data_IF_395337220988
#
_entry.id   IF_395337220988
#
_cell.length_a   1.000
_cell.length_b   1.000
_cell.length_c   1.000
_cell.angle_alpha   90.00
_cell.angle_beta   90.00
_cell.angle_gamma   90.00
#
_symmetry.space_group_name_H-M   'P 1'
#
loop_
_entity.id
_entity.type
_entity.pdbx_description
1 polymer ?
#
# COMPACT_ATOMS: atom_id res chain seq x y z
N UNK A 1 28.34 -45.78 40.79
CA UNK A 1 27.42 -44.43 40.27
C UNK A 1 27.71 -42.96 40.51
N UNK A 2 29.19 -42.57 40.95
CA UNK A 2 29.23 -41.27 40.95
C UNK A 2 29.90 -40.82 39.09
N UNK A 3 30.84 -41.74 38.61
CA UNK A 3 31.50 -41.42 37.72
C UNK A 3 30.45 -41.10 36.22
N UNK A 4 30.06 -41.72 36.58
CA UNK A 4 28.66 -41.64 35.07
C UNK A 4 27.80 -40.51 35.35
N UNK A 5 27.33 -39.61 36.83
CA UNK A 5 27.18 -38.35 37.08
C UNK A 5 28.03 -37.19 36.59
N UNK A 6 29.14 -37.58 36.69
CA UNK A 6 30.17 -36.68 36.64
C UNK A 6 30.15 -36.60 35.15
N UNK A 7 30.16 -37.27 34.11
CA UNK A 7 30.71 -37.42 32.57
C UNK A 7 29.41 -36.65 32.06
N UNK A 8 28.14 -36.84 32.63
CA UNK A 8 26.73 -36.44 32.25
C UNK A 8 26.78 -35.01 32.24
N UNK A 9 27.23 -34.97 33.01
CA UNK A 9 27.25 -32.76 33.87
C UNK A 9 28.39 -32.63 32.92
N UNK A 10 29.64 -32.82 32.96
CA UNK A 10 30.16 -32.58 31.69
C UNK A 10 30.29 -32.58 30.51
N UNK A 11 29.45 -33.08 30.44
CA UNK A 11 28.77 -33.52 28.61
C UNK A 11 27.62 -31.98 28.67
N UNK A 12 27.12 -31.99 29.55
CA UNK A 12 25.68 -30.81 29.49
C UNK A 12 26.69 -29.67 29.50
N UNK A 13 27.26 -29.71 30.21
CA UNK A 13 28.18 -28.16 30.49
C UNK A 13 28.80 -27.47 28.88
N UNK A 14 29.51 -29.08 28.09
CA UNK A 14 30.13 -28.70 26.88
C UNK A 14 28.76 -27.98 25.90
N UNK A 15 28.08 -28.85 25.69
CA UNK A 15 26.81 -28.58 25.01
C UNK A 15 26.54 -27.26 24.72
N UNK A 16 26.09 -26.65 26.41
CA UNK A 16 25.71 -25.42 26.82
C UNK A 16 26.18 -24.47 26.32
N UNK A 17 28.04 -24.59 26.33
CA UNK A 17 28.86 -23.35 25.72
C UNK A 17 29.06 -23.88 23.88
N UNK A 18 28.85 -24.62 23.42
CA UNK A 18 28.75 -24.91 22.60
C UNK A 18 27.43 -24.16 21.90
N UNK A 19 26.52 -24.18 22.01
CA UNK A 19 25.16 -23.62 21.92
C UNK A 19 25.34 -22.26 22.14
N UNK A 20 26.22 -21.73 23.16
CA UNK A 20 26.45 -20.39 23.63
C UNK A 20 27.36 -20.02 21.97
N UNK A 21 28.35 -20.46 21.97
CA UNK A 21 29.14 -19.92 20.90
C UNK A 21 28.65 -20.06 19.40
N UNK A 22 27.52 -20.29 19.18
CA UNK A 22 26.80 -20.79 17.95
C UNK A 22 26.24 -19.39 17.75
N UNK A 23 25.38 -19.26 18.88
CA UNK A 23 24.29 -18.07 19.14
C UNK A 23 25.64 -16.57 19.09
N UNK A 24 26.33 -16.32 19.97
CA UNK A 24 27.67 -15.34 19.48
C UNK A 24 28.26 -14.92 17.94
N UNK A 25 28.62 -16.43 17.18
CA UNK A 25 28.65 -16.44 15.74
C UNK A 25 27.28 -16.03 14.76
N UNK A 26 26.54 -16.41 15.24
CA UNK A 26 25.49 -15.64 14.90
C UNK A 26 24.89 -13.99 14.83
N UNK A 27 25.47 -13.89 15.79
CA UNK A 27 24.69 -12.53 16.42
C UNK A 27 26.20 -11.32 15.58
N UNK A 28 27.29 -11.99 15.61
CA UNK A 28 28.28 -11.49 14.89
C UNK A 28 28.03 -11.06 13.61
N UNK A 29 27.96 -12.23 12.80
CA UNK A 29 27.64 -12.31 11.23
C UNK A 29 26.00 -11.10 10.97
N UNK A 30 24.96 -10.82 12.09
CA UNK A 30 24.45 -10.15 11.75
C UNK A 30 24.64 -8.44 11.87
N UNK A 31 25.29 -8.28 13.23
CA UNK A 31 26.37 -6.91 13.11
C UNK A 31 26.84 -6.68 11.66
N UNK A 32 27.49 -7.74 11.34
CA UNK A 32 28.92 -7.30 10.34
C UNK A 32 27.69 -6.97 9.25
N UNK A 33 26.85 -7.28 9.11
CA UNK A 33 25.50 -7.35 7.87
C UNK A 33 24.73 -5.80 8.13
N UNK A 34 24.46 -5.57 9.48
CA UNK A 34 24.10 -3.88 9.86
C UNK A 34 24.97 -3.38 9.53
N UNK A 35 26.36 -3.00 9.97
CA UNK A 35 27.54 -2.44 9.65
C UNK A 35 27.25 -2.07 8.18
N UNK A 36 27.49 -3.00 6.87
CA UNK A 36 27.62 -2.78 5.78
C UNK A 36 26.26 -2.19 5.35
N UNK A 37 25.04 -2.19 5.70
CA UNK A 37 24.05 -1.57 5.41
C UNK A 37 23.68 -0.46 5.41
N UNK A 38 24.27 0.07 7.09
CA UNK A 38 24.35 1.51 7.80
C UNK A 38 25.52 2.06 6.63
N UNK A 39 26.40 1.70 6.16
CA UNK A 39 27.39 2.29 5.62
C UNK A 39 27.29 3.11 3.89
N UNK A 40 26.30 1.65 3.35
CA UNK A 40 26.15 1.96 2.11
C UNK A 40 24.65 2.67 2.37
N UNK A 41 24.03 3.10 2.91
CA UNK A 41 23.01 4.33 3.43
C UNK A 41 23.60 5.08 3.70
N UNK A 42 24.50 5.28 4.55
CA UNK A 42 25.57 7.17 4.13
C UNK A 42 26.38 7.11 3.23
N UNK A 43 26.35 6.39 1.89
CA UNK A 43 26.66 6.66 1.17
C UNK A 43 25.74 7.25 0.13
N UNK A 44 24.67 6.61 0.45
CA UNK A 44 23.04 7.41 -0.51
C UNK A 44 22.88 8.41 0.03
N UNK A 45 23.03 8.91 1.32
CA UNK A 45 22.05 10.09 1.89
C UNK A 45 23.45 11.19 1.22
N UNK A 46 24.69 10.59 1.18
CA UNK A 46 25.35 11.90 0.55
C UNK A 46 25.48 12.11 -1.21
N UNK A 47 24.63 10.89 -1.72
CA UNK A 47 24.55 11.23 -2.94
C UNK A 47 23.49 11.77 -2.94
N UNK A 48 22.57 11.93 -2.22
CA UNK A 48 21.06 12.56 -2.39
C UNK A 48 21.11 13.70 -2.36
N UNK A 49 22.11 14.07 -1.31
CA UNK A 49 22.80 15.85 -0.94
C UNK A 49 23.20 16.38 -1.70
N UNK A 50 24.00 16.15 -2.46
CA UNK A 50 24.67 16.06 -3.75
C UNK A 50 24.11 16.50 -4.99
N UNK A 51 22.56 15.72 -5.23
CA UNK A 51 21.91 16.39 -6.32
C UNK A 51 20.85 17.28 -6.04
N UNK A 52 20.94 17.39 -4.69
CA UNK A 52 19.22 18.32 -4.01
C UNK A 52 20.36 19.82 -4.43
N UNK A 53 21.79 19.58 -3.92
CA UNK A 53 22.76 21.27 -4.02
C UNK A 53 22.74 21.63 -5.08
N UNK A 54 23.21 20.56 -6.31
CA UNK A 54 23.02 20.74 -8.08
C UNK A 54 21.65 21.09 -8.54
N UNK A 55 20.21 21.05 -8.10
CA UNK A 55 19.13 21.29 -8.32
C UNK A 55 18.87 22.74 -7.69
N UNK A 56 19.06 23.16 -6.19
CA UNK A 56 19.15 24.66 -5.99
C UNK A 56 19.62 25.24 -6.67
N UNK A 57 21.22 25.33 -6.98
CA UNK A 57 22.05 25.68 -7.81
C UNK A 57 22.03 26.40 -9.44
N UNK A 58 20.98 25.30 -10.04
CA UNK A 58 20.42 25.05 -10.94
C UNK A 58 19.15 26.27 -11.26
N UNK A 59 18.85 26.44 -10.26
CA UNK A 59 17.10 27.45 -9.73
C UNK A 59 17.46 28.32 -9.94
N UNK A 60 18.63 28.46 -9.29
CA UNK A 60 18.84 30.19 -8.61
C UNK A 60 19.42 30.47 -9.89
N UNK A 61 20.56 29.97 -10.58
CA UNK A 61 20.56 30.44 -12.10
C UNK A 61 19.54 30.66 -13.03
N UNK A 62 18.67 29.65 -13.43
CA UNK A 62 17.49 29.74 -13.82
C UNK A 62 16.32 31.20 -13.54
N UNK A 63 16.62 31.87 -12.10
CA UNK A 63 15.74 33.07 -11.97
C UNK A 63 17.18 33.80 -12.01
N UNK A 64 18.14 33.83 -12.30
CA UNK A 64 19.60 35.74 -12.64
C UNK A 64 18.97 35.14 -13.86
N UNK A 65 18.71 34.44 -14.98
CA UNK A 65 18.12 34.37 -16.35
C UNK A 65 17.12 34.94 -16.93
N UNK A 66 16.16 34.14 -15.89
CA UNK A 66 14.70 34.87 -16.37
C UNK A 66 14.27 36.56 -15.91
N UNK A 67 15.00 37.42 -14.57
CA UNK A 67 15.37 38.30 -14.65
C UNK A 67 16.15 39.39 -15.44
N UNK A 68 16.86 38.84 -16.23
CA UNK A 68 17.62 39.39 -17.34
C UNK A 68 16.55 39.20 -18.79
N UNK A 69 15.71 38.78 -18.85
CA UNK A 69 14.73 38.58 -20.14
C UNK A 69 13.49 39.15 -19.66
N UNK A 70 13.30 40.05 -18.60
CA UNK A 70 12.16 40.36 -18.10
C UNK A 70 12.09 42.10 -18.59
N UNK A 71 13.32 42.60 -18.83
CA UNK A 71 13.47 44.06 -19.46
C UNK A 71 13.25 44.45 -20.65
N UNK A 72 12.91 43.11 -21.81
CA UNK A 72 12.99 43.30 -22.98
C UNK A 72 11.36 43.16 -23.49
N UNK A 73 10.04 42.71 -23.10
CA UNK A 73 9.00 42.35 -23.63
C UNK A 73 7.58 43.18 -23.60
N UNK A 74 7.34 44.13 -23.87
CA UNK A 74 6.32 45.25 -24.12
C UNK A 74 5.04 44.11 -23.79
N UNK A 75 3.88 45.04 -23.32
CA UNK A 75 2.72 44.54 -23.19
C UNK A 75 2.07 44.38 -23.65
N UNK A 76 1.44 42.94 -24.03
CA UNK A 76 0.33 42.13 -24.48
C UNK A 76 -0.38 41.24 -23.70
N UNK A 77 -1.80 41.88 -23.70
CA UNK A 77 -2.95 40.99 -22.92
C UNK A 77 -2.92 39.70 -23.35
N UNK A 78 -2.55 38.23 -22.67
CA UNK A 78 -3.27 37.13 -22.69
C UNK A 78 -4.39 36.97 -22.47
N UNK A 79 -5.47 36.65 -23.88
CA UNK A 79 -7.03 36.13 -22.89
C UNK A 79 -6.87 34.83 -22.90
N UNK A 80 -7.57 34.29 -22.13
CA UNK A 80 -7.62 33.09 -21.10
C UNK A 80 -8.05 31.57 -22.31
N UNK A 81 -7.16 31.29 -23.27
CA UNK A 81 -7.94 30.55 -24.19
C UNK A 81 -7.64 29.10 -23.46
N UNK A 82 -8.60 28.49 -22.49
CA UNK A 82 -8.63 27.05 -22.22
C UNK A 82 -8.03 26.28 -23.40
N UNK A 83 -7.12 25.58 -23.75
CA UNK A 83 -7.06 25.01 -25.03
C UNK A 83 -7.32 23.61 -24.43
N UNK A 84 -9.31 22.62 -24.05
CA UNK A 84 -9.21 21.66 -23.81
C UNK A 84 -8.53 21.10 -25.47
N UNK A 85 -7.38 20.08 -24.79
CA UNK A 85 -7.29 19.20 -25.74
C UNK A 85 -7.75 18.34 -26.67
N UNK A 86 -8.12 18.82 -27.35
CA UNK A 86 -9.13 17.62 -28.57
C UNK A 86 -8.83 16.51 -28.90
N UNK A 87 -8.69 15.48 -28.12
CA UNK A 87 -7.79 14.07 -29.14
C UNK A 87 -9.08 13.84 -30.13
N UNK A 88 -8.43 14.37 -31.42
CA UNK A 88 -8.98 13.75 -32.60
C UNK A 88 -8.35 12.78 -33.04
N UNK A 89 -8.76 11.37 -32.05
CA UNK A 89 -8.71 10.56 -33.16
C UNK A 89 -9.28 10.34 -34.77
N UNK A 90 -8.57 10.32 -35.71
CA UNK A 90 -9.16 9.59 -36.90
C UNK A 90 -9.36 8.23 -36.60
N UNK A 91 -9.96 7.52 -36.09
CA UNK A 91 -10.62 6.47 -35.85
C UNK A 91 -11.75 6.60 -36.97
N UNK A 92 -12.26 5.94 -37.92
CA UNK A 92 -13.26 5.53 -38.84
C UNK A 92 -14.71 5.67 -38.39
N UNK A 93 -15.31 6.55 -39.07
CA UNK A 93 -16.91 7.17 -38.40
C UNK A 93 -17.71 6.37 -38.55
N UNK A 94 -17.41 5.07 -37.17
CA UNK A 94 -18.93 4.33 -36.54
C UNK A 94 -18.42 3.17 -35.45
N UNK A 95 -16.86 3.07 -35.06
CA UNK A 95 -16.62 2.06 -34.37
C UNK A 95 -16.50 2.79 -33.07
N UNK A 96 -17.12 4.28 -32.32
CA UNK A 96 -17.03 4.84 -31.12
C UNK A 96 -18.26 4.82 -31.04
N UNK A 97 -19.43 4.36 -31.20
CA UNK A 97 -20.67 4.73 -30.68
C UNK A 97 -21.08 4.22 -29.15
N UNK A 98 -20.27 3.77 -28.11
CA UNK A 98 -20.70 2.60 -26.77
C UNK A 98 -20.07 4.19 -25.95
N UNK A 99 -19.23 5.55 -26.34
CA UNK A 99 -19.03 6.26 -25.62
C UNK A 99 -20.43 7.47 -25.80
N UNK A 100 -20.73 7.85 -26.59
CA UNK A 100 -21.77 8.88 -27.46
C UNK A 100 -23.41 8.68 -26.61
N UNK A 101 -23.53 7.05 -26.88
CA UNK A 101 -24.97 6.69 -26.35
C UNK A 101 -25.46 6.99 -24.95
N UNK A 102 -26.77 7.33 -24.71
CA UNK A 102 -27.09 7.66 -23.20
C UNK A 102 -26.62 6.66 -22.26
N UNK A 103 -26.72 6.98 -21.53
CA UNK A 103 -26.31 6.28 -20.26
C UNK A 103 -27.21 5.16 -19.68
N UNK A 104 -26.56 3.89 -19.72
CA UNK A 104 -27.58 2.53 -19.75
C UNK A 104 -28.56 2.96 -18.58
N UNK A 105 -29.73 2.73 -18.87
CA UNK A 105 -31.16 2.84 -17.67
C UNK A 105 -30.76 2.13 -16.83
N UNK A 106 -30.01 2.22 -15.43
CA UNK A 106 -30.04 1.22 -14.25
C UNK A 106 -30.71 1.97 -12.91
N UNK A 107 -31.27 0.80 -12.75
CA UNK A 107 -32.04 1.18 -11.17
C UNK A 107 -30.96 1.78 -10.62
N UNK A 108 -29.94 1.52 -10.18
CA UNK A 108 -28.81 2.49 -9.39
C UNK A 108 -27.85 2.93 -10.27
N UNK A 109 -27.86 4.47 -10.35
CA UNK A 109 -26.24 4.95 -10.68
C UNK A 109 -25.78 5.22 -9.17
N UNK A 110 -24.59 5.20 -9.40
CA UNK A 110 -24.09 5.40 -8.07
C UNK A 110 -23.42 7.15 -7.46
N UNK A 111 -23.22 7.46 -8.74
CA UNK A 111 -23.20 8.98 -8.95
C UNK A 111 -24.45 9.83 -7.96
N UNK A 112 -25.25 9.41 -8.73
CA UNK A 112 -26.41 10.29 -7.76
C UNK A 112 -26.78 9.30 -6.76
N UNK A 113 -27.09 8.31 -6.41
CA UNK A 113 -26.51 7.72 -4.86
C UNK A 113 -25.97 8.61 -3.93
N UNK A 114 -24.05 8.93 -4.58
CA UNK A 114 -23.40 9.75 -3.79
C UNK A 114 -24.05 11.07 -3.64
N UNK A 115 -24.17 12.09 -4.56
CA UNK A 115 -25.02 12.67 -4.45
C UNK A 115 -26.19 13.08 -3.56
N UNK A 116 -26.89 12.35 -3.20
CA UNK A 116 -27.99 11.85 -2.25
C UNK A 116 -27.85 11.47 -0.93
N UNK A 117 -26.67 10.79 -0.80
CA UNK A 117 -26.29 9.93 1.18
C UNK A 117 -25.70 11.06 1.89
N UNK A 118 -26.19 11.18 2.75
CA UNK A 118 -26.02 12.04 3.93
C UNK A 118 -24.84 11.99 4.67
N UNK A 119 -24.06 10.64 4.61
CA UNK A 119 -22.73 10.04 4.72
C UNK A 119 -22.56 10.09 6.61
N UNK A 120 -23.76 10.38 7.41
CA UNK A 120 -23.64 10.31 8.72
C UNK A 120 -23.01 9.53 9.03
N UNK A 121 -22.50 9.64 10.55
CA UNK A 121 -22.13 8.40 11.07
C UNK A 121 -22.58 8.51 12.26
N UNK A 122 -23.83 7.84 11.98
CA UNK A 122 -24.53 7.29 13.34
C UNK A 122 -24.05 5.87 13.95
N UNK A 123 -24.49 6.10 15.22
CA UNK A 123 -24.29 4.75 16.17
C UNK A 123 -25.48 3.85 15.97
N UNK A 124 -24.74 2.83 15.40
CA UNK A 124 -26.34 1.89 15.35
C UNK A 124 -26.33 0.83 16.26
N UNK A 125 -25.53 1.02 17.29
CA UNK A 125 -25.74 -0.03 18.41
C UNK A 125 -24.79 -1.28 18.23
N UNK A 126 -25.36 -2.20 18.56
CA UNK A 126 -24.36 -3.39 18.02
C UNK A 126 -23.74 -3.15 17.05
N UNK A 127 -24.57 -3.44 16.09
CA UNK A 127 -23.76 -2.95 14.71
C UNK A 127 -23.48 -1.91 14.52
N UNK A 128 -22.43 -1.11 14.61
CA UNK A 128 -21.88 0.31 14.86
C UNK A 128 -22.25 0.96 13.50
N UNK A 129 -21.93 0.33 12.25
CA UNK A 129 -22.16 1.19 11.16
C UNK A 129 -23.84 1.01 10.22
N UNK A 130 -24.45 0.01 11.15
CA UNK A 130 -25.78 -0.17 10.94
C UNK A 130 -26.86 0.28 11.72
N UNK A 131 -27.94 -0.38 12.02
CA UNK A 131 -28.95 -0.30 12.41
C UNK A 131 -29.38 -1.68 12.98
N UNK A 132 -30.66 -1.51 14.23
CA UNK A 132 -31.19 -2.94 14.60
C UNK A 132 -32.30 -3.61 13.56
N UNK A 133 -31.31 -4.55 13.34
CA UNK A 133 -32.15 -5.82 12.20
C UNK A 133 -33.29 -6.42 13.27
N UNK A 134 -34.87 -6.01 12.98
CA UNK A 134 -36.10 -6.80 13.15
C UNK A 134 -36.31 -7.29 11.54
N UNK A 135 -37.05 -9.05 11.87
CA UNK A 135 -37.06 -10.10 11.02
C UNK A 135 -38.75 -10.48 11.52
N UNK A 136 -39.40 -11.13 10.68
CA UNK A 136 -40.62 -11.54 10.98
C UNK A 136 -40.32 -13.08 10.90
N UNK A 137 -40.80 -13.41 12.10
CA UNK A 137 -40.53 -15.39 12.57
C UNK A 137 -41.40 -16.00 11.15
N UNK A 138 -42.48 -15.25 10.78
CA UNK A 138 -43.11 -15.72 9.92
C UNK A 138 -43.28 -15.90 8.46
N UNK A 139 -41.54 -15.93 7.86
CA UNK A 139 -41.29 -15.36 7.15
C UNK A 139 -40.74 -16.63 6.46
N UNK A 140 -40.27 -17.83 7.32
CA UNK A 140 -39.25 -18.97 6.97
C UNK A 140 -40.75 -19.96 7.52
N UNK A 141 -41.17 -20.87 6.62
CA UNK A 141 -41.87 -21.55 6.40
C UNK A 141 -41.94 -23.49 6.20
N UNK A 142 -42.28 -24.35 6.36
CA UNK A 142 -41.86 -25.73 5.87
C UNK A 142 -41.60 -25.64 4.34
N UNK A 143 -42.49 -24.88 3.24
CA UNK A 143 -42.20 -25.08 1.90
C UNK A 143 -41.35 -23.57 1.29
N UNK A 144 -40.98 -22.51 2.32
CA UNK A 144 -39.64 -21.66 2.20
C UNK A 144 -38.71 -21.83 2.98
N UNK A 145 -37.98 -22.26 3.04
CA UNK A 145 -36.83 -22.48 4.26
C UNK A 145 -35.81 -21.77 4.04
N UNK A 146 -35.13 -20.97 4.97
CA UNK A 146 -33.64 -20.33 5.12
C UNK A 146 -32.50 -21.34 4.84
N UNK A 147 -32.11 -21.06 3.46
CA UNK A 147 -30.66 -21.90 3.35
C UNK A 147 -29.34 -21.42 3.87
N UNK A 148 -28.64 -22.18 4.59
CA UNK A 148 -27.52 -21.60 5.21
C UNK A 148 -26.31 -22.40 4.79
N UNK A 149 -25.93 -21.68 3.85
CA UNK A 149 -24.47 -22.37 3.43
C UNK A 149 -23.09 -21.32 4.08
N UNK A 150 -22.89 -22.12 5.06
CA UNK A 150 -21.28 -22.10 5.49
C UNK A 150 -20.11 -22.39 4.72
N UNK A 151 -19.25 -21.18 4.57
CA UNK A 151 -18.61 -21.18 3.53
C UNK A 151 -16.89 -21.11 4.25
N UNK A 152 -16.20 -21.71 4.79
CA UNK A 152 -15.06 -22.01 5.18
C UNK A 152 -13.69 -21.22 4.34
N UNK A 153 -12.92 -19.92 4.93
CA UNK A 153 -12.13 -19.51 3.68
C UNK A 153 -10.94 -19.05 5.06
N UNK A 154 -10.40 -18.96 4.33
CA UNK A 154 -8.77 -18.44 5.06
C UNK A 154 -7.76 -17.48 4.23
N UNK A 155 -7.90 -15.84 4.65
CA UNK A 155 -7.17 -14.87 3.67
C UNK A 155 -5.66 -14.97 3.89
N UNK A 156 -4.72 -15.49 2.79
CA UNK A 156 -4.18 -15.18 2.67
C UNK A 156 -3.18 -14.11 1.66
N UNK A 157 -3.03 -12.91 2.99
CA UNK A 157 -2.39 -11.87 1.75
C UNK A 157 -1.43 -12.17 0.64
N UNK A 158 -0.33 -12.00 -0.12
CA UNK A 158 0.48 -11.73 -0.82
C UNK A 158 1.51 -10.70 -0.17
N UNK A 159 1.81 -10.89 0.18
CA UNK A 159 2.72 -9.65 1.00
C UNK A 159 2.25 -8.65 2.10
N UNK A 160 0.86 -8.63 2.57
CA UNK A 160 0.70 -7.39 3.39
C UNK A 160 1.93 -6.76 4.34
N UNK A 161 3.15 -7.97 4.72
CA UNK A 161 3.90 -7.51 6.08
C UNK A 161 5.24 -8.20 5.21
N UNK A 162 6.25 -7.83 5.82
CA UNK A 162 7.02 -8.12 4.20
C UNK A 162 8.08 -9.68 5.88
N UNK A 163 7.38 -10.66 5.57
CA UNK A 163 8.14 -11.95 5.41
C UNK A 163 7.46 -12.78 4.40
N UNK A 164 7.12 -12.74 3.50
CA UNK A 164 6.78 -13.77 2.47
C UNK A 164 8.12 -15.36 2.74
N UNK A 165 9.09 -14.91 3.01
CA UNK A 165 9.90 -16.31 2.64
C UNK A 165 9.70 -17.16 3.96
N UNK A 166 9.00 -16.75 5.03
CA UNK A 166 9.01 -17.70 6.00
C UNK A 166 7.95 -18.75 6.38
N UNK A 167 6.56 -18.13 5.71
CA UNK A 167 5.67 -18.76 5.50
C UNK A 167 5.56 -20.12 4.49
N UNK A 168 6.86 -20.33 3.54
CA UNK A 168 6.42 -21.26 2.37
C UNK A 168 7.45 -22.47 3.28
N UNK A 169 8.08 -22.40 4.18
CA UNK A 169 9.20 -23.39 4.56
C UNK A 169 8.21 -24.22 5.70
N UNK A 170 7.14 -24.17 6.17
CA UNK A 170 6.87 -24.88 7.07
C UNK A 170 6.08 -25.92 6.51
N UNK A 171 5.67 -26.14 5.46
CA UNK A 171 5.35 -27.83 4.67
C UNK A 171 6.25 -28.90 4.94
#
# INVERSE_FOLDING_TARGET
MVIILYTMLESISTDRDEQQKLREQSINERLDSLEDSIQDLDKSIKYANQKQKQKLTLKQQSNLLADSLKEKTVSQSIENNTQTISFKSNYSNNQCAWRMSSPMNTTFDNRALYDNLPFDNQNGGVWIQGFDIQYNTSQWTSNNKLKIIIMPHSHCDPGYLPIILEYNVLQ
#
